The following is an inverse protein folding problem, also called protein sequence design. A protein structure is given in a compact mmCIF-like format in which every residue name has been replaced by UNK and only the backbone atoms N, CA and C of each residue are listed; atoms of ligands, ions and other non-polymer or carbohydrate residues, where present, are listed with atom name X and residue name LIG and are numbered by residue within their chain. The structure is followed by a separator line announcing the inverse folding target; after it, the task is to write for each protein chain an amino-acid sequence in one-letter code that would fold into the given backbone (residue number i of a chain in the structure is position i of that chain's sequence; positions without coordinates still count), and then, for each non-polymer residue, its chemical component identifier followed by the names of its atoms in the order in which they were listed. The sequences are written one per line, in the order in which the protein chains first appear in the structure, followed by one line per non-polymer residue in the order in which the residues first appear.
data_IF_245556744448
#
_entry.id   IF_245556744448
#
_cell.length_a   1.000
_cell.length_b   1.000
_cell.length_c   1.000
_cell.angle_alpha   90.00
_cell.angle_beta   90.00
_cell.angle_gamma   90.00
#
_symmetry.space_group_name_H-M   'P 1'
#
loop_
_entity.id
_entity.type
_entity.pdbx_description
1 polymer ?
#
# COMPACT_ATOMS: atom_id res chain seq x y z
N UNK A 1 2.52 16.60 -30.66
CA UNK A 1 1.49 15.93 -29.78
C UNK A 1 1.25 16.39 -27.49
N UNK A 2 0.48 17.26 -27.68
CA UNK A 2 0.72 17.63 -26.33
C UNK A 2 0.23 16.60 -25.63
N UNK A 3 1.22 16.37 -24.33
CA UNK A 3 0.83 15.84 -23.72
C UNK A 3 -0.14 15.63 -23.14
N UNK A 4 -0.90 14.44 -22.88
CA UNK A 4 -2.17 14.53 -22.23
C UNK A 4 -2.12 14.13 -20.66
N UNK A 5 -3.37 13.92 -19.85
CA UNK A 5 -3.47 13.63 -18.40
C UNK A 5 -4.70 12.46 -18.82
N UNK A 6 -3.77 10.66 -18.26
CA UNK A 6 -5.17 10.13 -18.31
C UNK A 6 -5.56 10.53 -16.78
N UNK A 7 -7.11 10.72 -16.77
CA UNK A 7 -7.60 10.72 -15.41
C UNK A 7 -8.42 9.86 -14.65
N UNK A 8 -7.83 9.66 -13.39
CA UNK A 8 -8.76 8.80 -12.36
C UNK A 8 -9.42 9.39 -11.15
N UNK A 9 -10.68 8.97 -10.94
CA UNK A 9 -11.16 9.87 -9.76
C UNK A 9 -10.87 8.70 -8.79
N UNK A 10 -10.16 9.20 -7.73
CA UNK A 10 -9.74 7.97 -6.44
C UNK A 10 -10.45 8.62 -5.55
N UNK A 11 -11.48 9.36 -5.48
CA UNK A 11 -12.08 10.25 -4.23
C UNK A 11 -12.86 9.68 -3.52
N UNK A 12 -13.66 9.32 -2.17
CA UNK A 12 -14.99 8.94 -2.04
C UNK A 12 -15.78 8.50 -2.28
N UNK A 13 -16.45 9.68 -3.30
CA UNK A 13 -17.75 9.72 -4.10
C UNK A 13 -17.66 9.09 -5.20
N UNK A 14 -16.61 9.26 -5.99
CA UNK A 14 -16.56 8.38 -7.07
C UNK A 14 -17.37 9.05 -8.39
N UNK A 15 -17.60 10.92 -7.72
CA UNK A 15 -18.33 11.44 -8.90
C UNK A 15 -17.69 11.57 -10.05
N UNK A 16 -16.99 11.68 -10.17
CA UNK A 16 -15.95 11.72 -11.51
C UNK A 16 -15.61 10.09 -12.26
N UNK A 17 -16.06 9.46 -11.95
CA UNK A 17 -15.60 7.68 -12.40
C UNK A 17 -16.42 7.98 -13.97
N UNK A 18 -17.01 7.81 -14.08
CA UNK A 18 -17.88 7.96 -15.69
C UNK A 18 -16.00 8.73 -16.27
N UNK A 19 -15.41 9.63 -16.01
CA UNK A 19 -13.97 9.89 -17.09
C UNK A 19 -12.60 9.02 -16.60
N UNK A 20 -13.10 8.29 -15.71
CA UNK A 20 -11.59 7.26 -15.18
C UNK A 20 -11.01 6.54 -17.02
N UNK A 21 -9.84 6.61 -17.00
CA UNK A 21 -9.59 6.41 -18.27
C UNK A 21 -9.00 6.99 -19.02
N UNK A 22 -9.94 8.18 -19.09
CA UNK A 22 -10.44 9.22 -20.21
C UNK A 22 -8.61 9.93 -20.25
N UNK A 23 -8.57 10.86 -21.72
CA UNK A 23 -7.14 11.49 -21.74
C UNK A 23 -8.15 12.73 -21.93
N UNK A 24 -6.91 13.57 -21.14
CA UNK A 24 -7.58 15.28 -20.38
C UNK A 24 -6.28 16.36 -21.08
N UNK A 25 -6.89 16.96 -21.51
CA UNK A 25 -5.80 18.47 -21.20
C UNK A 25 -6.06 19.29 -20.05
N UNK A 26 -4.79 20.12 -19.81
CA UNK A 26 -5.05 20.52 -18.55
C UNK A 26 -5.82 21.53 -18.42
N UNK A 27 -6.52 22.05 -19.55
CA UNK A 27 -7.64 22.88 -19.11
C UNK A 27 -9.05 22.68 -19.00
N UNK A 28 -8.90 21.05 -19.36
CA UNK A 28 -10.50 20.53 -18.66
C UNK A 28 -10.56 19.87 -17.36
N UNK A 29 -9.30 20.32 -16.88
CA UNK A 29 -8.93 20.00 -15.33
C UNK A 29 -10.54 21.16 -14.57
N UNK A 30 -10.30 22.33 -15.39
CA UNK A 30 -11.39 23.32 -14.71
C UNK A 30 -12.66 22.75 -14.73
N UNK A 31 -13.36 22.21 -15.77
CA UNK A 31 -14.19 21.64 -15.71
C UNK A 31 -14.72 20.17 -14.68
N UNK A 32 -14.19 19.60 -15.13
CA UNK A 32 -14.13 18.52 -14.09
C UNK A 32 -14.34 18.41 -12.62
N UNK A 33 -13.36 20.16 -11.83
CA UNK A 33 -13.62 20.80 -10.43
C UNK A 33 -14.79 20.91 -10.82
N UNK A 34 -15.73 21.93 -11.72
CA UNK A 34 -17.15 22.41 -11.37
C UNK A 34 -17.65 21.46 -11.56
N UNK A 35 -17.86 19.85 -12.12
CA UNK A 35 -18.82 18.99 -12.24
C UNK A 35 -18.66 18.75 -10.42
N UNK A 36 -17.85 18.29 -10.07
CA UNK A 36 -17.55 17.64 -8.72
C UNK A 36 -18.09 18.35 -7.65
N UNK A 37 -17.81 20.18 -7.83
CA UNK A 37 -18.37 20.88 -7.10
C UNK A 37 -19.70 20.93 -7.09
N UNK A 38 -20.76 20.52 -8.20
CA UNK A 38 -21.73 20.70 -8.17
C UNK A 38 -22.42 19.71 -7.48
N UNK A 39 -21.71 18.16 -7.80
CA UNK A 39 -21.81 16.52 -7.13
C UNK A 39 -22.18 16.72 -6.11
N UNK A 40 -20.81 17.45 -5.35
CA UNK A 40 -20.41 17.52 -4.09
C UNK A 40 -20.97 19.08 -3.10
N UNK A 41 -21.60 19.91 -3.87
CA UNK A 41 -22.30 20.66 -2.75
C UNK A 41 -20.77 21.15 -2.44
N UNK A 42 -19.40 21.61 -3.06
CA UNK A 42 -18.36 22.33 -2.79
C UNK A 42 -17.98 23.21 -3.16
N UNK A 43 -17.87 24.48 -3.18
CA UNK A 43 -16.94 25.91 -4.11
C UNK A 43 -16.02 25.97 -3.62
N UNK A 44 -15.27 24.99 -3.79
CA UNK A 44 -13.46 25.26 -3.76
C UNK A 44 -13.01 26.65 -4.51
N UNK A 45 -12.17 27.61 -4.21
CA UNK A 45 -11.77 28.86 -5.16
C UNK A 45 -10.46 28.01 -6.17
N UNK A 46 -10.94 27.69 -7.25
CA UNK A 46 -9.94 27.28 -8.82
C UNK A 46 -9.82 28.26 -9.41
N UNK A 47 -8.54 27.49 -10.33
CA UNK A 47 -7.94 28.80 -11.33
C UNK A 47 -8.99 28.70 -12.63
N UNK A 48 -9.01 29.27 -13.43
CA UNK A 48 -9.37 29.34 -15.08
C UNK A 48 -8.80 28.19 -15.97
N UNK A 49 -9.44 27.70 -16.43
CA UNK A 49 -8.99 26.73 -17.50
C UNK A 49 -7.66 27.71 -18.56
N UNK A 50 -7.36 28.42 -18.52
CA UNK A 50 -6.22 29.67 -19.28
C UNK A 50 -4.96 29.73 -18.14
N UNK A 51 -5.71 30.20 -16.71
CA UNK A 51 -4.99 30.16 -15.41
C UNK A 51 -3.94 28.66 -15.61
N UNK A 52 -4.70 27.58 -15.77
CA UNK A 52 -3.89 26.22 -15.71
C UNK A 52 -3.07 25.87 -16.78
N UNK A 53 -3.35 26.26 -18.13
CA UNK A 53 -2.84 26.13 -19.12
C UNK A 53 -1.32 27.17 -19.39
N UNK A 54 -1.14 27.93 -18.24
CA UNK A 54 -0.28 29.27 -18.30
C UNK A 54 0.56 29.28 -17.29
N UNK A 55 0.73 27.79 -16.68
CA UNK A 55 1.63 27.82 -15.58
C UNK A 55 3.12 27.39 -16.28
N UNK A 56 3.75 27.49 -14.95
CA UNK A 56 5.27 26.72 -14.98
C UNK A 56 5.55 25.58 -14.57
N UNK A 57 5.99 24.62 -14.95
CA UNK A 57 5.79 23.03 -14.60
C UNK A 57 6.79 23.17 -13.15
N UNK A 58 7.61 23.67 -13.37
CA UNK A 58 8.47 24.30 -11.58
C UNK A 58 8.28 25.24 -11.24
N UNK A 59 6.70 26.01 -11.25
CA UNK A 59 6.58 27.09 -10.62
C UNK A 59 7.49 28.14 -10.53
N UNK A 60 8.57 28.50 -11.61
CA UNK A 60 9.91 29.84 -11.41
C UNK A 60 8.85 30.93 -12.02
N UNK A 61 7.45 30.92 -12.72
CA UNK A 61 7.09 32.14 -12.93
C UNK A 61 5.54 31.87 -11.99
N UNK A 62 5.29 33.21 -11.09
CA UNK A 62 3.66 33.13 -10.59
C UNK A 62 3.32 32.12 -9.72
N UNK A 63 4.16 31.48 -8.97
CA UNK A 63 4.00 30.63 -8.05
C UNK A 63 2.79 30.10 -7.23
N UNK A 64 1.86 31.48 -7.45
CA UNK A 64 0.80 31.04 -7.00
C UNK A 64 -0.37 30.23 -7.49
N UNK A 65 -0.12 30.84 -9.11
CA UNK A 65 -1.07 30.07 -10.43
C UNK A 65 -0.79 28.57 -10.18
N UNK A 66 0.57 28.28 -9.74
CA UNK A 66 0.89 26.78 -9.60
C UNK A 66 0.48 25.90 -8.81
N UNK A 67 0.19 26.78 -7.34
CA UNK A 67 -0.20 26.39 -5.89
C UNK A 67 -1.73 26.04 -6.25
N UNK A 68 -2.65 27.08 -6.91
CA UNK A 68 -3.52 26.94 -7.46
C UNK A 68 -3.89 25.32 -8.40
N UNK A 69 -3.52 25.42 -9.19
CA UNK A 69 -3.49 24.58 -10.31
C UNK A 69 -3.31 22.93 -9.91
N UNK A 70 -2.32 23.09 -8.96
CA UNK A 70 -1.85 21.71 -7.93
C UNK A 70 -3.25 21.17 -6.98
N UNK A 71 -3.73 22.37 -6.53
CA UNK A 71 -5.18 22.05 -5.71
C UNK A 71 -6.14 21.79 -6.11
N UNK A 72 -6.69 22.23 -7.34
CA UNK A 72 -7.66 21.90 -8.62
C UNK A 72 -7.30 20.98 -8.94
N UNK A 73 -6.02 19.83 -9.23
CA UNK A 73 -5.89 18.87 -9.34
C UNK A 73 -6.16 17.44 -9.21
N UNK A 74 -5.64 17.96 -7.72
CA UNK A 74 -5.86 17.33 -6.26
C UNK A 74 -7.37 17.12 -6.26
N UNK A 75 -7.92 18.07 -6.28
CA UNK A 75 -9.71 18.21 -6.01
C UNK A 75 -10.16 17.28 -6.64
N UNK A 76 -10.49 17.79 -7.91
CA UNK A 76 -10.79 16.93 -9.31
C UNK A 76 -10.27 15.51 -8.78
N UNK A 77 -8.97 14.58 -8.60
CA UNK A 77 -8.84 13.39 -8.71
C UNK A 77 -9.18 13.02 -7.36
N UNK A 78 -9.15 13.29 -6.30
CA UNK A 78 -9.65 12.56 -5.04
C UNK A 78 -10.62 13.55 -4.10
N UNK A 79 -11.14 14.66 -4.79
CA UNK A 79 -12.73 15.63 -3.77
C UNK A 79 -12.55 15.77 -2.86
N UNK A 80 -10.73 16.64 -2.78
CA UNK A 80 -10.53 16.60 -1.09
C UNK A 80 -9.48 18.13 -1.11
N UNK A 81 -9.53 19.13 -0.93
CA UNK A 81 -8.49 20.30 -0.35
C UNK A 81 -7.70 20.19 -0.05
N UNK A 82 -6.34 20.40 -0.53
CA UNK A 82 -5.12 20.62 0.35
C UNK A 82 -4.83 21.71 0.92
N UNK A 83 -3.95 21.73 1.58
CA UNK A 83 -3.56 23.33 2.32
C UNK A 83 -2.42 23.37 1.98
N UNK A 84 -2.04 25.35 1.76
CA UNK A 84 -0.68 25.22 1.53
C UNK A 84 0.00 24.85 1.71
N UNK A 85 0.57 24.67 2.76
CA UNK A 85 1.64 23.50 3.41
C UNK A 85 2.16 22.44 2.64
N UNK A 86 0.83 21.62 2.49
CA UNK A 86 0.72 20.17 1.81
C UNK A 86 1.06 20.39 0.16
N UNK A 87 0.74 21.48 -0.49
CA UNK A 87 1.05 21.91 -2.37
C UNK A 87 2.12 22.75 -2.11
N UNK A 88 3.00 23.02 -0.86
CA UNK A 88 4.49 23.86 -1.10
C UNK A 88 5.73 22.37 -1.12
N UNK A 89 4.84 21.52 -0.43
CA UNK A 89 5.64 20.09 -0.44
C UNK A 89 5.89 19.39 -1.87
N UNK A 90 4.98 19.88 -2.87
CA UNK A 90 5.56 19.40 -4.03
C UNK A 90 6.74 19.85 -4.77
N UNK A 91 6.71 20.92 -4.47
CA UNK A 91 8.36 21.79 -5.13
C UNK A 91 9.83 20.98 -4.58
N UNK A 92 9.48 20.83 -3.06
CA UNK A 92 10.47 19.75 -2.17
C UNK A 92 10.82 18.71 -3.09
N UNK A 93 10.17 18.21 -3.49
CA UNK A 93 9.75 16.70 -4.24
C UNK A 93 10.34 16.98 -5.85
N UNK A 94 10.17 17.85 -6.52
CA UNK A 94 10.33 18.03 -7.63
C UNK A 94 12.21 18.62 -7.70
N UNK A 95 12.17 19.53 -6.58
CA UNK A 95 14.06 19.57 -6.35
C UNK A 95 14.41 18.66 -6.29
N UNK A 96 14.46 17.83 -5.81
CA UNK A 96 15.15 16.49 -5.70
C UNK A 96 15.35 15.27 -7.26
N UNK A 97 14.26 15.98 -7.81
CA UNK A 97 14.22 15.37 -9.43
C UNK A 97 15.72 15.52 -9.90
N UNK A 98 16.67 14.52 -10.52
CA UNK A 98 17.31 14.67 -12.05
C UNK A 98 17.38 15.94 -12.37
N UNK A 99 18.44 16.95 -12.80
CA UNK A 99 18.39 17.81 -13.29
C UNK A 99 17.76 17.69 -15.09
N UNK A 100 17.66 16.47 -15.84
CA UNK A 100 17.39 16.09 -17.17
C UNK A 100 15.84 15.85 -16.79
N UNK A 101 15.53 15.38 -15.82
CA UNK A 101 13.95 14.94 -15.32
C UNK A 101 13.57 16.37 -15.32
N UNK A 102 13.93 17.36 -14.70
CA UNK A 102 13.33 18.22 -14.74
C UNK A 102 13.47 19.49 -15.48
N UNK A 103 14.37 19.11 -16.52
CA UNK A 103 13.90 20.58 -17.61
C UNK A 103 13.51 19.51 -18.67
N UNK A 104 12.73 18.43 -19.15
CA UNK A 104 12.27 17.96 -19.87
C UNK A 104 10.47 18.24 -19.31
N UNK A 105 10.29 18.36 -18.13
CA UNK A 105 9.16 18.48 -17.32
C UNK A 105 8.06 19.35 -17.74
N UNK A 106 6.82 18.68 -18.77
CA UNK A 106 5.79 19.58 -18.98
C UNK A 106 4.90 19.67 -18.59
N UNK A 107 3.92 20.64 -18.49
CA UNK A 107 2.67 21.16 -17.50
C UNK A 107 2.27 19.63 -17.06
N UNK A 108 1.49 19.34 -18.46
CA UNK A 108 0.39 18.05 -18.38
C UNK A 108 1.45 16.84 -17.47
N UNK A 109 2.58 16.74 -17.89
CA UNK A 109 3.34 15.60 -16.75
C UNK A 109 3.26 15.84 -15.37
N UNK A 110 3.85 17.32 -15.02
CA UNK A 110 3.41 17.88 -13.39
C UNK A 110 2.24 17.62 -12.90
N UNK A 111 1.17 18.08 -13.85
CA UNK A 111 -0.25 17.98 -13.07
C UNK A 111 -0.58 16.44 -13.05
N UNK A 112 -0.60 15.41 -14.09
CA UNK A 112 -0.54 14.28 -13.89
C UNK A 112 -0.19 13.55 -12.59
N UNK A 113 1.24 13.99 -12.57
CA UNK A 113 1.95 13.22 -11.33
C UNK A 113 2.08 13.33 -9.69
N UNK A 114 2.58 15.26 -10.21
CA UNK A 114 2.76 15.65 -8.94
C UNK A 114 1.50 15.89 -7.70
N UNK A 115 0.52 16.01 -8.22
CA UNK A 115 -0.69 16.00 -7.60
C UNK A 115 -1.48 15.00 -6.61
N UNK A 116 -0.85 14.01 -7.98
CA UNK A 116 -1.42 12.53 -7.33
C UNK A 116 -0.52 11.65 -6.19
N UNK A 117 0.64 12.27 -6.41
CA UNK A 117 1.93 11.99 -5.34
C UNK A 117 1.59 12.51 -3.91
N UNK A 118 1.70 14.02 -4.03
CA UNK A 118 0.97 14.76 -2.81
C UNK A 118 -0.37 13.97 -2.11
N UNK A 119 -1.45 14.10 -2.34
CA UNK A 119 -2.47 13.78 -2.34
C UNK A 119 -2.47 11.95 -1.99
N UNK A 120 -1.59 10.95 -2.63
CA UNK A 120 -1.67 10.07 -1.97
C UNK A 120 -0.65 9.38 -1.23
N UNK A 121 0.44 10.46 -0.91
CA UNK A 121 1.46 9.57 -0.12
C UNK A 121 2.25 11.06 1.05
N UNK A 122 2.18 11.29 1.96
CA UNK A 122 2.91 12.04 2.64
C UNK A 122 3.94 12.06 3.03
N UNK A 123 4.80 13.35 2.77
CA UNK A 123 6.39 13.57 2.64
C UNK A 123 6.84 14.29 3.93
N UNK A 124 7.94 14.08 4.91
CA UNK A 124 8.98 14.40 5.74
C UNK A 124 10.22 15.07 5.62
N UNK A 125 10.97 15.93 5.87
CA UNK A 125 12.16 15.93 6.06
C UNK A 125 13.09 15.20 6.96
N UNK A 126 12.37 14.83 8.00
CA UNK A 126 13.07 13.40 8.53
C UNK A 126 13.94 12.80 8.54
N UNK A 127 15.47 13.13 8.13
CA UNK A 127 16.72 12.16 7.41
C UNK A 127 16.68 11.12 9.08
N UNK A 128 16.48 9.94 8.39
CA UNK A 128 17.48 8.90 9.25
C UNK A 128 16.32 8.46 10.44
N UNK A 129 15.14 8.68 10.29
CA UNK A 129 14.74 7.88 11.29
C UNK A 129 13.11 7.67 10.36
N UNK A 130 12.40 6.23 11.18
CA UNK A 130 11.72 5.52 10.92
C UNK A 130 9.96 6.34 11.45
N UNK A 131 9.47 7.41 9.89
CA UNK A 131 7.53 7.29 10.54
C UNK A 131 6.63 6.77 10.01
N UNK A 132 5.47 6.44 10.28
CA UNK A 132 4.75 5.85 10.03
C UNK A 132 3.69 6.81 8.97
N UNK A 133 3.49 8.19 9.07
CA UNK A 133 2.63 8.79 8.74
C UNK A 133 3.38 9.59 7.77
N UNK A 134 4.45 9.41 7.50
CA UNK A 134 5.06 9.76 6.08
C UNK A 134 6.10 9.20 5.79
N UNK A 135 6.12 9.71 4.33
CA UNK A 135 7.63 8.41 3.81
C UNK A 135 8.57 10.05 3.33
N UNK A 136 9.78 9.46 3.18
CA UNK A 136 11.27 10.54 2.98
C UNK A 136 11.04 11.32 1.80
N UNK A 137 11.48 12.27 1.02
CA UNK A 137 11.27 12.90 0.13
C UNK A 137 12.67 12.09 -0.93
N UNK A 138 13.21 11.65 -0.64
CA UNK A 138 14.28 10.86 -1.35
C UNK A 138 13.79 9.50 -1.84
N UNK A 139 12.45 8.58 -1.41
CA UNK A 139 11.85 7.77 -1.74
C UNK A 139 10.41 8.17 -2.61
N UNK A 140 9.65 9.46 -2.49
CA UNK A 140 9.48 9.97 -3.00
C UNK A 140 9.73 10.79 -4.42
N UNK A 141 10.89 11.23 -4.19
CA UNK A 141 11.99 11.89 -5.72
C UNK A 141 12.22 10.80 -6.72
N UNK A 142 12.84 9.35 -5.77
CA UNK A 142 13.18 8.04 -6.98
C UNK A 142 11.71 7.55 -7.59
N UNK A 143 10.78 7.56 -6.75
CA UNK A 143 9.25 7.20 -7.63
C UNK A 143 9.28 7.73 -8.50
N UNK A 144 8.87 9.45 -8.46
CA UNK A 144 8.39 10.23 -9.76
C UNK A 144 9.72 9.89 -10.53
N UNK A 145 11.01 9.78 -10.51
CA UNK A 145 11.96 9.45 -11.02
C UNK A 145 11.71 8.53 -11.99
N UNK A 146 11.21 7.20 -11.28
CA UNK A 146 10.66 6.11 -12.10
C UNK A 146 9.66 6.38 -13.04
N UNK A 147 8.59 7.49 -12.70
CA UNK A 147 7.38 7.21 -13.46
C UNK A 147 7.66 8.46 -14.50
N UNK A 148 8.30 9.45 -14.78
CA UNK A 148 8.77 10.06 -15.59
C UNK A 148 10.19 9.48 -16.64
N UNK A 149 10.34 8.60 -16.16
CA UNK A 149 11.80 7.96 -17.35
C UNK A 149 11.08 7.08 -18.51
N UNK A 150 11.38 6.78 -19.57
CA UNK A 150 11.29 5.73 -20.67
C UNK A 150 12.00 4.70 -19.99
N UNK A 151 11.00 3.78 -19.96
CA UNK A 151 11.63 2.34 -19.27
C UNK A 151 10.93 0.99 -19.91
N UNK A 152 11.17 0.32 -20.53
CA UNK A 152 10.82 -1.17 -21.21
C UNK A 152 9.32 -1.60 -20.35
N UNK A 153 9.58 -1.31 -18.47
CA UNK A 153 8.61 -2.13 -17.55
C UNK A 153 8.71 -1.21 -16.43
N UNK A 154 7.89 -1.07 -15.76
CA UNK A 154 7.60 -0.64 -14.13
C UNK A 154 6.41 -1.67 -13.41
N UNK A 155 7.16 -1.84 -12.82
CA UNK A 155 6.17 -3.35 -11.97
C UNK A 155 6.01 -2.81 -10.44
N UNK A 156 4.80 -2.75 -9.92
CA UNK A 156 4.68 -2.45 -8.46
C UNK A 156 4.03 -3.17 -8.00
N UNK A 157 4.57 -3.83 -6.46
CA UNK A 157 3.84 -4.71 -5.46
C UNK A 157 3.06 -3.80 -4.59
N UNK A 158 1.96 -4.41 -4.34
CA UNK A 158 1.19 -4.16 -3.11
C UNK A 158 0.52 -5.15 -2.18
N UNK A 159 1.48 -5.62 -0.99
CA UNK A 159 1.02 -6.15 0.07
C UNK A 159 -0.05 -5.31 0.83
N UNK A 160 -1.22 -6.52 0.47
CA UNK A 160 -2.26 -6.52 1.75
C UNK A 160 -2.22 -7.31 2.66
N UNK A 161 -1.32 -6.88 3.67
CA UNK A 161 -1.35 -7.59 5.08
C UNK A 161 -2.76 -7.52 5.61
N UNK A 162 -3.05 -8.48 6.29
CA UNK A 162 -3.62 -9.24 7.27
C UNK A 162 -5.04 -8.24 7.62
N UNK A 163 -6.46 -8.76 7.66
CA UNK A 163 -7.26 -8.67 8.24
C UNK A 163 -6.86 -8.05 9.44
N UNK A 164 -6.57 -6.76 9.65
CA UNK A 164 -6.27 -6.59 11.56
C UNK A 164 -7.86 -5.60 11.45
N UNK A 165 -8.59 -6.37 11.23
CA UNK A 165 -9.81 -6.69 12.39
C UNK A 165 -9.95 -5.46 13.59
N UNK A 166 -10.42 -4.86 14.31
CA UNK A 166 -9.96 -4.19 15.60
C UNK A 166 -9.31 -5.29 17.05
N UNK A 167 -9.07 -5.04 17.21
CA UNK A 167 -8.76 -6.13 18.53
C UNK A 167 -10.50 -5.94 19.55
N UNK A 168 -11.00 -4.63 19.41
CA UNK A 168 -12.14 -4.58 19.36
C UNK A 168 -13.89 -5.21 19.25
N UNK A 169 -12.92 -5.40 17.57
CA UNK A 169 -14.03 -6.23 16.75
C UNK A 169 -13.55 -6.96 16.42
N UNK A 170 -13.36 -8.74 16.87
CA UNK A 170 -12.36 -9.23 15.69
C UNK A 170 -13.23 -10.24 14.76
N UNK A 171 -13.72 -9.45 14.12
CA UNK A 171 -14.67 -9.93 12.76
C UNK A 171 -14.10 -9.51 11.89
N UNK A 172 -14.36 -10.56 11.20
CA UNK A 172 -13.86 -10.25 9.19
C UNK A 172 -15.51 -9.60 8.85
N UNK A 173 -14.85 -8.24 7.79
CA UNK A 173 -16.46 -7.47 7.68
C UNK A 173 -16.85 -8.35 5.94
N UNK A 174 -17.74 -9.27 5.85
CA UNK A 174 -18.06 -10.47 4.82
C UNK A 174 -17.58 -9.93 3.45
N UNK A 175 -17.64 -8.22 3.70
CA UNK A 175 -17.10 -8.16 2.13
C UNK A 175 -16.12 -6.77 2.14
N UNK A 176 -14.94 -6.90 1.02
CA UNK A 176 -14.33 -6.03 0.67
C UNK A 176 -14.77 -4.60 0.54
N UNK A 177 -14.09 -3.85 0.83
CA UNK A 177 -15.42 -1.95 0.96
C UNK A 177 -14.70 -2.04 -0.55
N UNK A 178 -15.88 -1.67 -1.38
CA UNK A 178 -15.99 -2.11 -2.70
C UNK A 178 -15.50 -0.51 -2.88
N UNK A 179 -15.68 1.08 -2.80
CA UNK A 179 -15.25 2.09 -2.67
C UNK A 179 -14.15 2.01 -2.22
N UNK A 180 -13.78 1.47 -0.73
CA UNK A 180 -11.87 1.25 -0.79
C UNK A 180 -11.23 0.97 -1.98
N UNK A 181 -11.59 -0.09 -2.47
CA UNK A 181 -10.86 -1.07 -3.47
C UNK A 181 -10.70 -0.56 -4.17
N UNK A 182 -11.60 0.42 -4.96
CA UNK A 182 -11.62 1.05 -6.17
C UNK A 182 -11.17 1.86 -6.20
N UNK A 183 -10.88 2.68 -5.21
CA UNK A 183 -9.90 3.98 -4.63
C UNK A 183 -8.92 3.93 -4.91
N UNK A 184 -8.44 2.85 -4.15
CA UNK A 184 -6.97 2.21 -4.03
C UNK A 184 -6.66 2.19 -5.43
N UNK A 185 -7.18 1.34 -6.55
CA UNK A 185 -6.75 0.63 -8.07
C UNK A 185 -6.82 2.29 -8.60
N UNK A 186 -7.61 3.18 -8.88
CA UNK A 186 -7.85 4.29 -9.36
C UNK A 186 -6.68 5.14 -8.49
N UNK A 187 -6.57 5.42 -7.83
CA UNK A 187 -4.84 5.97 -7.21
C UNK A 187 -4.02 5.48 -8.17
N UNK A 188 -3.90 4.41 -7.67
CA UNK A 188 -2.51 3.61 -8.46
C UNK A 188 -2.47 3.74 -10.39
N UNK A 189 -3.36 3.67 -10.62
CA UNK A 189 -4.11 3.55 -12.21
C UNK A 189 -3.69 5.37 -12.52
N UNK A 190 -3.97 6.22 -11.74
CA UNK A 190 -3.54 7.40 -11.88
C UNK A 190 -2.12 7.56 -11.69
N UNK A 191 -1.32 6.95 -11.11
CA UNK A 191 0.23 7.03 -11.25
C UNK A 191 0.77 6.48 -12.53
N UNK A 192 0.58 4.84 -12.59
CA UNK A 192 0.88 4.34 -13.51
C UNK A 192 0.52 3.99 -14.97
N UNK A 193 -0.69 5.00 -15.25
CA UNK A 193 -1.11 5.39 -16.94
C UNK A 193 -0.52 6.59 -17.47
N UNK A 194 0.11 7.36 -16.42
CA UNK A 194 0.56 8.84 -16.46
C UNK A 194 2.17 8.56 -16.33
N UNK A 195 2.47 7.27 -16.08
CA UNK A 195 4.28 6.68 -16.57
C UNK A 195 4.55 6.94 -17.82
N UNK A 196 5.62 7.09 -17.80
CA UNK A 196 6.30 6.60 -19.19
C UNK A 196 7.27 5.65 -19.93
N UNK A 197 6.90 4.24 -18.72
CA UNK A 197 6.91 3.20 -18.97
C UNK A 197 6.45 2.12 -19.80
N UNK A 198 7.08 1.86 -20.84
CA UNK A 198 6.28 0.85 -22.16
C UNK A 198 4.99 -0.45 -21.46
N UNK A 199 5.24 -0.81 -20.46
CA UNK A 199 4.95 -1.73 -19.72
C UNK A 199 4.46 -1.60 -18.43
N UNK A 200 3.27 -1.90 -17.72
CA UNK A 200 3.16 -1.19 -16.05
C UNK A 200 2.58 -2.07 -15.73
N UNK A 201 2.84 -3.51 -14.75
CA UNK A 201 2.23 -3.55 -13.86
C UNK A 201 1.97 -3.57 -12.33
N UNK A 202 0.80 -4.25 -11.82
CA UNK A 202 0.59 -3.81 -10.61
C UNK A 202 0.03 -5.01 -9.91
N UNK A 203 0.75 -5.59 -9.04
CA UNK A 203 0.55 -7.10 -8.42
C UNK A 203 -0.06 -7.06 -7.03
N UNK A 204 -1.42 -6.85 -6.52
CA UNK A 204 -1.85 -6.81 -5.00
C UNK A 204 -1.94 -8.45 -4.69
N UNK A 205 -1.05 -8.09 -3.46
CA UNK A 205 -0.56 -9.50 -2.98
C UNK A 205 -1.71 -9.75 -1.83
N UNK A 206 -2.01 -10.29 -1.83
CA UNK A 206 -3.09 -11.45 -0.48
C UNK A 206 -3.18 -12.32 -0.38
N UNK A 207 -3.06 -12.56 1.75
CA UNK A 207 -3.41 -13.76 1.80
C UNK A 207 -4.76 -14.56 1.73
N UNK A 208 -5.31 -15.57 0.95
CA UNK A 208 -6.38 -16.65 0.43
C UNK A 208 -6.51 -17.40 1.80
N UNK A 209 -7.83 -18.29 1.32
CA UNK A 209 -8.48 -19.03 2.49
C UNK A 209 -7.63 -20.54 2.59
N UNK A 210 -6.80 -20.38 2.71
CA UNK A 210 -4.94 -21.19 3.36
C UNK A 210 -4.94 -21.60 4.76
N UNK A 211 -4.47 -22.88 5.21
CA UNK A 211 -3.61 -22.67 6.47
C UNK A 211 -3.05 -22.05 6.86
N UNK A 212 -2.06 -21.16 5.73
CA UNK A 212 -0.82 -20.30 6.11
C UNK A 212 -1.75 -18.77 6.66
N UNK A 213 -3.49 -18.82 6.22
CA UNK A 213 -4.46 -17.44 6.89
C UNK A 213 -4.25 -17.91 8.13
N UNK A 214 -4.63 -18.21 9.22
CA UNK A 214 -4.38 -18.80 10.17
C UNK A 214 -3.34 -17.86 11.07
N UNK A 215 -2.34 -17.85 10.06
CA UNK A 215 -0.58 -17.21 10.74
C UNK A 215 -0.54 -15.54 10.12
N UNK A 216 -1.23 -15.07 9.02
CA UNK A 216 -1.39 -13.87 8.69
C UNK A 216 -2.78 -12.61 9.02
N UNK A 217 -3.53 -13.88 9.11
CA UNK A 217 -4.95 -12.55 9.61
C UNK A 217 -4.14 -12.32 11.34
N UNK A 218 -4.48 -11.30 11.76
CA UNK A 218 -4.78 -10.94 13.20
C UNK A 218 -5.25 -12.17 14.07
N UNK A 219 -4.34 -12.70 14.95
CA UNK A 219 -4.76 -14.17 15.84
C UNK A 219 -5.83 -13.63 16.51
N UNK A 220 -6.38 -12.78 16.87
CA UNK A 220 -7.31 -12.76 17.59
C UNK A 220 -8.70 -12.78 16.96
N UNK A 221 -8.93 -12.25 15.70
CA UNK A 221 -9.78 -12.88 14.78
C UNK A 221 -10.44 -14.22 14.44
N UNK A 222 -8.68 -14.95 14.09
CA UNK A 222 -8.97 -16.67 14.14
C UNK A 222 -9.30 -17.24 15.13
N UNK A 223 -8.79 -16.93 16.68
CA UNK A 223 -9.29 -17.21 17.81
C UNK A 223 -10.96 -16.68 17.53
N UNK A 224 -11.09 -16.30 17.21
CA UNK A 224 -12.55 -15.96 17.77
C UNK A 224 -13.83 -17.05 17.00
N UNK A 225 -13.32 -16.65 15.57
CA UNK A 225 -14.21 -18.01 14.70
C UNK A 225 -13.85 -19.80 15.10
N UNK A 226 -12.65 -19.74 15.74
CA UNK A 226 -12.27 -20.67 16.30
C UNK A 226 -12.94 -21.62 17.56
N UNK A 227 -12.48 -20.47 18.63
CA UNK A 227 -14.48 -20.66 19.60
C UNK A 227 -15.50 -20.85 19.38
N UNK A 228 -15.94 -20.09 18.33
CA UNK A 228 -17.12 -20.25 17.87
C UNK A 228 -18.12 -21.66 16.90
N UNK A 229 -16.49 -22.20 16.61
CA UNK A 229 -16.61 -23.37 15.71
C UNK A 229 -17.18 -22.94 14.29
N UNK A 230 -16.82 -21.78 13.87
CA UNK A 230 -17.35 -20.97 12.73
C UNK A 230 -15.64 -20.91 11.22
N UNK A 231 -14.91 -21.44 11.88
CA UNK A 231 -13.59 -21.71 10.76
C UNK A 231 -13.83 -21.45 9.60
N UNK A 232 -14.70 -22.56 9.05
CA UNK A 232 -15.18 -22.58 7.42
C UNK A 232 -15.70 -21.29 7.22
N UNK A 233 -16.59 -20.70 8.05
CA UNK A 233 -17.25 -19.23 7.40
C UNK A 233 -15.87 -18.13 7.16
N UNK A 234 -14.97 -18.23 8.57
CA UNK A 234 -13.67 -17.35 7.96
C UNK A 234 -12.99 -17.49 6.70
N UNK A 235 -13.13 -19.17 6.67
CA UNK A 235 -12.43 -19.00 5.40
C UNK A 235 -12.81 -18.95 3.97
N UNK A 236 -14.16 -19.13 4.23
CA UNK A 236 -15.29 -19.06 2.69
C UNK A 236 -15.03 -17.40 2.97
N UNK A 237 -15.33 -16.53 4.22
CA UNK A 237 -14.66 -14.95 4.04
C UNK A 237 -13.48 -14.72 3.54
N UNK A 238 -12.66 -15.37 3.56
CA UNK A 238 -11.30 -14.80 3.15
C UNK A 238 -11.07 -15.13 1.42
N UNK A 239 -12.03 -15.91 0.85
CA UNK A 239 -12.26 -17.02 0.02
C UNK A 239 -12.66 -15.36 -1.22
N UNK A 240 -13.77 -15.19 -0.94
CA UNK A 240 -14.75 -14.02 -1.22
C UNK A 240 -14.02 -12.64 -1.18
N UNK A 241 -13.16 -12.17 -0.22
CA UNK A 241 -11.89 -11.13 0.07
C UNK A 241 -11.14 -11.53 -1.24
N UNK A 242 -10.69 -12.12 -1.96
CA UNK A 242 -10.02 -12.37 -2.80
C UNK A 242 -10.39 -12.60 -4.32
N UNK A 243 -11.94 -12.85 -4.20
CA UNK A 243 -12.73 -12.49 -5.18
C UNK A 243 -13.01 -10.96 -5.70
N UNK A 244 -13.58 -10.66 -4.70
CA UNK A 244 -14.14 -9.04 -4.33
C UNK A 244 -13.00 -8.26 -5.07
N UNK A 245 -11.73 -8.78 -4.67
CA UNK A 245 -10.11 -7.96 -5.00
C UNK A 245 -10.08 -8.53 -6.61
N UNK A 246 -10.44 -9.61 -6.90
CA UNK A 246 -9.84 -9.86 -8.51
C UNK A 246 -10.82 -9.27 -9.43
N UNK A 247 -12.38 -8.98 -8.89
CA UNK A 247 -13.51 -8.49 -9.70
C UNK A 247 -12.87 -6.99 -9.62
N UNK A 248 -12.69 -5.93 -8.29
CA UNK A 248 -11.98 -5.12 -8.81
C UNK A 248 -10.96 -4.67 -9.55
N UNK A 249 -9.88 -5.44 -9.54
CA UNK A 249 -8.71 -5.54 -10.73
C UNK A 249 -8.98 -5.45 -11.92
N UNK A 250 -9.96 -6.75 -12.37
CA UNK A 250 -10.51 -7.09 -13.50
C UNK A 250 -10.81 -5.95 -14.42
N UNK A 251 -12.28 -4.99 -14.17
CA UNK A 251 -12.63 -4.12 -14.05
C UNK A 251 -11.83 -2.85 -14.49
N UNK A 252 -10.30 -2.54 -13.72
CA UNK A 252 -9.49 -1.54 -14.11
C UNK A 252 -8.33 -2.18 -14.90
N UNK A 253 -8.45 -3.37 -14.89
CA UNK A 253 -7.56 -4.14 -16.28
C UNK A 253 -7.95 -3.87 -17.38
N UNK A 254 -9.19 -3.68 -17.71
CA UNK A 254 -9.91 -3.26 -18.87
C UNK A 254 -10.08 -1.94 -19.63
N UNK A 255 -9.67 -0.76 -18.12
CA UNK A 255 -10.09 0.32 -18.43
C UNK A 255 -8.39 1.12 -18.65
N UNK A 256 -7.62 0.51 -18.15
CA UNK A 256 -6.29 1.06 -17.78
C UNK A 256 -5.58 0.52 -18.94
N UNK A 257 -4.12 1.04 -19.30
CA UNK A 257 -2.88 0.58 -20.05
C UNK A 257 -2.28 -0.06 -18.79
N UNK A 258 -2.49 0.02 -17.31
CA UNK A 258 -1.76 -0.76 -16.96
C UNK A 258 -2.36 -2.32 -16.12
N UNK A 259 -1.51 -3.09 -16.71
CA UNK A 259 -1.85 -4.51 -16.13
C UNK A 259 -2.44 -4.77 -14.39
N UNK A 260 -3.53 -5.19 -14.30
CA UNK A 260 -3.71 -5.26 -12.66
C UNK A 260 -4.02 -6.47 -12.26
N UNK A 261 -2.69 -7.49 -11.39
CA UNK A 261 -2.91 -8.48 -11.13
C UNK A 261 -3.51 -9.09 -9.88
N UNK A 262 -4.32 -10.00 -9.24
CA UNK A 262 -4.00 -10.52 -8.01
C UNK A 262 -3.02 -11.85 -7.70
N UNK A 263 -2.77 -11.69 -6.69
CA UNK A 263 -1.40 -12.46 -6.34
C UNK A 263 -1.18 -13.19 -4.62
N UNK A 264 -1.63 -14.64 -4.66
CA UNK A 264 -2.00 -15.03 -3.43
C UNK A 264 -0.50 -15.38 -3.01
N UNK A 265 -0.65 -15.12 -1.05
CA UNK A 265 0.51 -14.75 -0.76
C UNK A 265 1.49 -16.53 -0.34
N UNK A 266 0.43 -17.60 -0.86
CA UNK A 266 0.89 -18.67 -0.52
C UNK A 266 2.50 -19.21 -1.26
N UNK A 267 3.02 -19.07 -2.27
CA UNK A 267 4.38 -19.36 -3.26
C UNK A 267 5.13 -18.31 -2.20
N UNK A 268 4.94 -17.41 -1.69
CA UNK A 268 5.55 -16.12 -1.47
C UNK A 268 6.21 -16.65 0.45
N UNK A 269 5.07 -17.15 1.06
CA UNK A 269 5.13 -17.38 2.34
C UNK A 269 6.33 -18.98 2.66
N UNK A 270 5.96 -19.45 1.45
CA UNK A 270 7.08 -21.16 1.14
C UNK A 270 8.17 -20.53 0.84
N UNK A 271 8.73 -19.56 0.14
CA UNK A 271 9.95 -18.97 -0.31
C UNK A 271 10.71 -18.56 1.25
N UNK A 272 9.91 -17.64 1.86
CA UNK A 272 10.10 -17.24 2.90
C UNK A 272 10.66 -18.36 3.74
N UNK A 273 9.73 -19.41 3.96
CA UNK A 273 10.02 -20.37 4.83
C UNK A 273 10.87 -21.49 4.73
N UNK A 274 11.07 -21.66 3.08
CA UNK A 274 12.70 -22.11 2.79
C UNK A 274 13.76 -21.34 2.92
N UNK A 275 13.83 -19.74 3.00
CA UNK A 275 15.05 -18.86 3.00
C UNK A 275 15.07 -18.98 4.58
N UNK A 276 14.33 -19.20 5.52
CA UNK A 276 14.30 -19.26 7.03
C UNK A 276 15.03 -20.65 7.42
N UNK A 277 14.93 -21.53 6.62
CA UNK A 277 15.06 -22.53 6.63
C UNK A 277 16.85 -23.11 6.72
N UNK A 278 17.59 -22.04 5.24
CA UNK A 278 18.53 -22.19 4.86
C UNK A 278 19.16 -21.46 5.72
N UNK A 279 18.96 -20.38 6.04
CA UNK A 279 19.43 -19.63 7.28
C UNK A 279 19.77 -19.99 8.55
N UNK A 280 18.42 -20.06 9.06
CA UNK A 280 18.59 -20.90 10.35
C UNK A 280 18.46 -21.74 11.29
N UNK A 281 18.14 -23.11 10.08
CA UNK A 281 17.77 -24.29 9.55
C UNK A 281 16.48 -24.61 9.96
N UNK A 282 16.05 -26.28 9.75
CA UNK A 282 14.81 -26.33 9.70
C UNK A 282 13.70 -25.75 10.86
N UNK A 283 14.21 -25.57 12.21
CA UNK A 283 13.19 -25.15 13.01
C UNK A 283 13.34 -23.85 13.51
N UNK A 284 14.13 -23.22 12.12
CA UNK A 284 14.17 -21.83 12.50
C UNK A 284 14.57 -20.65 13.94
N UNK A 285 15.16 -21.85 14.64
CA UNK A 285 16.01 -21.48 16.16
C UNK A 285 17.18 -21.71 15.65
N UNK A 286 18.16 -21.92 14.57
CA UNK A 286 19.40 -22.00 14.63
C UNK A 286 19.96 -20.46 14.80
N UNK A 287 21.59 -20.66 14.62
CA UNK A 287 22.53 -19.47 14.61
C UNK A 287 22.33 -18.88 13.17
N UNK A 288 22.56 -17.97 12.61
CA UNK A 288 21.94 -17.48 11.69
C UNK A 288 23.76 -17.80 10.67
N UNK A 289 23.48 -18.52 9.48
CA UNK A 289 24.42 -18.74 8.47
C UNK A 289 24.67 -17.73 7.59
N UNK A 290 24.13 -16.51 7.71
CA UNK A 290 23.47 -15.78 6.62
C UNK A 290 24.32 -13.95 7.54
N UNK A 291 25.85 -13.75 7.25
CA UNK A 291 25.85 -12.51 8.07
C UNK A 291 25.51 -11.45 8.09
N UNK A 292 24.11 -11.01 7.16
CA UNK A 292 23.25 -10.25 7.44
C UNK A 292 22.17 -10.01 8.59
N UNK A 293 21.55 -11.23 8.95
CA UNK A 293 21.44 -11.68 10.14
C UNK A 293 21.95 -11.67 11.23
N UNK A 294 23.21 -11.59 11.22
CA UNK A 294 24.09 -11.57 13.00
C UNK A 294 23.95 -10.62 13.78
N UNK A 295 24.26 -10.56 15.16
CA UNK A 295 23.98 -9.77 16.00
C UNK A 295 24.56 -8.71 15.71
N UNK A 296 23.99 -7.39 15.62
CA UNK A 296 23.93 -6.10 15.42
C UNK A 296 24.23 -5.46 13.89
N UNK A 297 23.64 -6.23 12.98
CA UNK A 297 22.92 -6.21 11.97
C UNK A 297 21.61 -5.46 11.83
N UNK A 298 21.53 -4.97 10.31
CA UNK A 298 20.26 -3.99 10.05
C UNK A 298 19.42 -5.30 10.30
N UNK A 299 19.33 -6.18 10.46
CA UNK A 299 18.06 -7.39 10.37
C UNK A 299 17.62 -7.94 11.61
N UNK A 300 18.79 -7.69 12.29
CA UNK A 300 18.98 -8.17 14.05
C UNK A 300 18.26 -7.18 14.60
N UNK A 301 18.48 -5.77 13.92
CA UNK A 301 17.93 -4.59 14.92
C UNK A 301 16.25 -5.07 14.07
N UNK A 302 15.98 -4.92 13.33
CA UNK A 302 14.74 -5.45 12.97
C UNK A 302 14.16 -6.53 13.54
N UNK A 303 14.21 -7.60 13.84
CA UNK A 303 14.17 -8.57 14.56
C UNK A 303 13.55 -7.58 16.01
N UNK A 304 15.06 -7.55 16.78
CA UNK A 304 14.58 -6.70 18.25
C UNK A 304 13.29 -5.63 17.87
N UNK A 305 12.78 -5.03 17.43
CA UNK A 305 11.96 -3.84 16.97
C UNK A 305 10.93 -4.78 16.96
N UNK A 306 10.73 -6.05 16.30
CA UNK A 306 10.11 -6.87 15.91
C UNK A 306 9.46 -7.47 17.15
N UNK A 307 9.99 -7.98 17.82
CA UNK A 307 10.01 -8.39 18.96
C UNK A 307 8.83 -7.88 20.21
N UNK A 308 9.45 -6.84 20.22
CA UNK A 308 8.35 -5.81 20.71
C UNK A 308 7.20 -5.13 20.43
N UNK A 309 7.12 -5.30 19.45
CA UNK A 309 5.68 -5.30 18.70
C UNK A 309 4.63 -6.52 19.00
N UNK A 310 5.72 -7.80 19.00
CA UNK A 310 4.64 -9.35 18.54
C UNK A 310 4.77 -9.73 20.41
N UNK A 311 5.04 -9.15 21.19
CA UNK A 311 5.08 -9.38 22.71
C UNK A 311 4.24 -9.08 23.32
N UNK A 312 3.47 -8.57 22.80
CA UNK A 312 1.42 -7.95 23.00
C UNK A 312 0.60 -8.43 22.66
N UNK A 313 0.94 -9.57 21.52
CA UNK A 313 0.03 -10.85 20.80
C UNK A 313 0.62 -12.20 21.39
N UNK A 314 1.60 -12.50 22.33
CA UNK A 314 1.98 -13.22 22.83
C UNK A 314 0.79 -14.01 24.07
N UNK A 315 0.94 -15.29 23.72
CA UNK A 315 -0.22 -15.74 24.71
C UNK A 315 0.26 -16.25 26.10
N UNK A 316 -0.37 -16.11 27.34
CA UNK A 316 0.13 -16.36 28.44
C UNK A 316 -0.16 -18.15 28.64
N UNK A 317 -1.28 -18.85 28.00
CA UNK A 317 -1.42 -19.90 27.97
C UNK A 317 -1.42 -20.73 26.39
N UNK A 318 -0.84 -21.81 26.44
CA UNK A 318 -1.17 -22.73 25.34
C UNK A 318 -2.57 -22.90 24.80
N UNK A 319 -2.94 -23.09 23.54
CA UNK A 319 -3.94 -23.08 22.74
C UNK A 319 -4.70 -24.87 23.02
N UNK A 320 -5.93 -24.62 23.89
CA UNK A 320 -6.44 -26.12 23.45
C UNK A 320 -6.78 -26.82 22.36
N UNK A 321 -5.84 -27.20 21.66
CA UNK A 321 -6.11 -27.33 20.19
C UNK A 321 -7.00 -28.56 20.08
N UNK A 322 -6.87 -29.63 20.83
CA UNK A 322 -7.85 -30.54 21.04
C UNK A 322 -8.89 -30.62 20.99
N UNK A 323 -9.61 -29.53 21.84
CA UNK A 323 -10.98 -28.69 22.15
C UNK A 323 -11.51 -27.98 20.96
N UNK A 324 -10.52 -27.40 20.29
CA UNK A 324 -11.18 -26.58 19.12
C UNK A 324 -11.03 -27.71 18.22
N UNK A 325 -10.36 -28.40 17.76
CA UNK A 325 -10.36 -29.48 16.56
C UNK A 325 -11.53 -30.44 16.72
N UNK A 326 -11.92 -30.46 18.21
CA UNK A 326 -13.34 -31.30 18.31
C UNK A 326 -14.75 -30.26 17.88
N UNK A 327 -14.58 -28.64 18.47
CA UNK A 327 -15.43 -28.11 17.89
C UNK A 327 -15.50 -27.80 16.62
N UNK A 328 -14.19 -27.75 16.13
CA UNK A 328 -14.33 -27.35 14.34
C UNK A 328 -15.17 -28.94 13.58
N UNK A 329 -15.06 -30.07 14.52
CA UNK A 329 -15.65 -31.41 13.75
C UNK A 329 -16.80 -31.62 13.99
N UNK A 330 -16.98 -30.56 15.22
CA UNK A 330 -18.71 -31.08 15.35
C UNK A 330 -19.53 -29.94 15.19
N UNK A 331 -19.04 -28.79 14.46
CA UNK A 331 -19.37 -27.50 13.63
C UNK A 331 -20.30 -27.65 12.22
N UNK A 332 -21.46 -27.11 12.65
CA UNK A 332 -22.27 -27.10 10.99
C UNK A 332 -21.82 -27.19 9.89
N UNK A 333 -20.35 -26.77 9.34
CA UNK A 333 -19.41 -27.13 8.27
C UNK A 333 -17.75 -27.50 8.47
N UNK A 334 -17.95 -28.61 9.00
CA UNK A 334 -16.81 -29.00 9.16
C UNK A 334 -15.63 -29.28 8.16
N UNK A 335 -14.50 -29.09 7.69
CA UNK A 335 -13.59 -28.94 6.62
C UNK A 335 -12.07 -29.67 6.99
N UNK A 336 -11.69 -30.10 6.28
CA UNK A 336 -10.39 -30.63 5.85
C UNK A 336 -9.49 -29.37 5.85
N UNK A 337 -9.55 -28.24 5.07
CA UNK A 337 -8.87 -27.06 5.28
C UNK A 337 -8.92 -26.21 6.89
N UNK A 338 -9.85 -26.49 7.58
CA UNK A 338 -10.09 -25.63 8.92
C UNK A 338 -9.03 -26.68 9.50
N UNK A 339 -8.89 -27.66 9.36
CA UNK A 339 -8.28 -29.25 10.35
C UNK A 339 -6.71 -28.61 10.22
N UNK A 340 -6.55 -28.21 8.72
CA UNK A 340 -5.16 -27.87 8.95
C UNK A 340 -4.65 -26.29 8.93
N UNK A 341 -5.85 -25.33 9.06
CA UNK A 341 -5.46 -23.97 9.62
C UNK A 341 -5.49 -24.32 10.81
N UNK A 342 -5.95 -24.86 11.67
CA UNK A 342 -5.82 -24.79 13.30
C UNK A 342 -4.22 -25.59 13.59
N UNK A 343 -4.01 -26.42 12.86
CA UNK A 343 -2.79 -27.41 13.37
C UNK A 343 -1.39 -26.25 12.46
N UNK A 344 -1.67 -25.40 11.70
CA UNK A 344 -0.86 -24.42 11.50
C UNK A 344 -0.75 -23.17 12.41
N UNK A 345 -1.80 -22.96 12.47
CA UNK A 345 -1.50 -21.58 13.82
C UNK A 345 -1.29 -21.88 15.17
N UNK A 346 -1.28 -23.04 15.75
CA UNK A 346 -1.23 -23.79 16.79
C UNK A 346 0.25 -24.01 16.90
N UNK A 347 0.74 -24.69 15.59
CA UNK A 347 2.51 -24.86 15.52
C UNK A 347 2.98 -23.49 15.21
N UNK A 348 2.77 -22.42 14.61
CA UNK A 348 3.04 -21.09 14.33
C UNK A 348 3.30 -20.47 16.01
N UNK A 349 2.37 -20.32 16.62
CA UNK A 349 1.79 -20.15 17.90
C UNK A 349 2.74 -20.37 19.26
N UNK A 350 2.79 -21.26 18.78
CA UNK A 350 4.18 -22.47 20.25
C UNK A 350 5.41 -21.72 19.77
N UNK A 351 5.94 -21.17 18.30
CA UNK A 351 7.52 -20.73 18.54
C UNK A 351 7.87 -19.29 19.09
N UNK A 352 8.83 -19.79 19.61
CA UNK A 352 9.43 -18.57 20.40
C UNK A 352 9.29 -17.49 19.68
N UNK A 353 8.89 -15.87 20.63
CA UNK A 353 9.04 -14.81 20.53
C UNK A 353 10.22 -14.63 19.27
N UNK A 354 11.29 -14.61 19.42
CA UNK A 354 12.82 -14.84 18.80
C UNK A 354 11.94 -15.23 17.40
N UNK A 355 11.79 -16.56 17.05
CA UNK A 355 11.55 -17.08 15.61
C UNK A 355 10.41 -16.43 14.97
N UNK A 356 9.13 -15.87 15.76
CA UNK A 356 8.11 -15.52 15.18
C UNK A 356 8.71 -13.82 14.77
N UNK A 357 9.16 -13.40 15.28
CA UNK A 357 10.29 -11.91 14.60
C UNK A 357 10.69 -12.62 13.58
N UNK A 358 11.71 -13.14 13.58
CA UNK A 358 12.27 -13.56 12.33
C UNK A 358 11.72 -13.89 11.10
N UNK A 359 10.87 -14.96 11.60
CA UNK A 359 9.92 -14.99 10.14
C UNK A 359 9.01 -13.67 9.46
N UNK A 360 8.49 -13.13 10.33
CA UNK A 360 8.04 -11.63 9.59
C UNK A 360 9.15 -10.73 9.22
N UNK A 361 10.35 -10.34 10.15
CA UNK A 361 11.15 -9.84 9.41
C UNK A 361 11.44 -9.85 7.78
N UNK A 362 11.88 -11.63 7.98
CA UNK A 362 12.58 -12.43 6.44
C UNK A 362 11.40 -12.61 5.61
N UNK A 363 9.83 -12.26 5.90
CA UNK A 363 9.02 -12.06 4.86
C UNK A 363 9.34 -10.98 4.31
N UNK A 364 9.13 -9.33 5.13
CA UNK A 364 9.49 -7.95 4.35
C UNK A 364 10.93 -7.80 3.72
N UNK A 365 11.70 -8.95 4.32
CA UNK A 365 13.45 -8.62 3.51
C UNK A 365 13.04 -9.50 2.32
N UNK A 366 12.71 -10.56 1.86
CA UNK A 366 12.20 -11.26 1.08
C UNK A 366 11.41 -10.61 -0.35
N UNK A 367 10.60 -9.84 0.42
CA UNK A 367 9.19 -8.99 -0.48
C UNK A 367 10.43 -7.65 -0.82
N UNK A 368 10.91 -6.91 -0.09
CA UNK A 368 12.25 -6.11 -0.33
C UNK A 368 13.13 -6.46 -1.46
N UNK A 369 13.58 -7.62 -1.68
CA UNK A 369 14.38 -8.50 -2.45
C UNK A 369 14.14 -8.85 -4.19
N UNK A 370 12.69 -9.06 -3.99
CA UNK A 370 11.86 -9.46 -4.91
C UNK A 370 11.44 -8.13 -5.79
N UNK A 371 11.46 -7.43 -4.74
CA UNK A 371 11.15 -5.43 -5.66
C UNK A 371 12.42 -5.11 -6.45
N UNK A 372 13.19 -5.43 -5.35
CA UNK A 372 14.88 -5.02 -5.92
C UNK A 372 15.00 -5.83 -7.49
N UNK A 373 15.08 -6.72 -7.53
CA UNK A 373 15.65 -7.72 -8.54
C UNK A 373 14.85 -7.33 -10.06
N UNK A 374 13.39 -6.75 -9.63
CA UNK A 374 12.75 -6.57 -10.70
C UNK A 374 12.51 -4.75 -10.98
N UNK A 375 13.90 -4.29 -10.17
CA UNK A 375 14.30 -3.01 -10.31
C UNK A 375 12.50 -2.08 -10.12
N UNK A 376 11.44 -2.57 -9.59
CA UNK A 376 10.10 -1.92 -9.26
C UNK A 376 9.77 -1.32 -8.07
N UNK A 377 8.85 -1.00 -7.59
CA UNK A 377 8.51 -0.19 -6.54
C UNK A 377 6.99 -0.92 -5.47
N UNK A 378 7.55 -0.97 -4.36
CA UNK A 378 6.67 -1.36 -2.98
C UNK A 378 5.91 -0.16 -2.88
N UNK A 379 4.24 -0.24 -2.93
CA UNK A 379 3.61 0.33 -2.16
C UNK A 379 2.58 -0.12 -1.03
N UNK A 380 2.82 0.22 0.34
CA UNK A 380 2.10 0.08 1.66
C UNK A 380 0.52 0.34 1.43
N UNK A 381 0.15 0.00 1.42
CA UNK A 381 -1.92 0.08 1.45
C UNK A 381 -2.32 -0.57 2.65
N UNK A 382 -1.26 -1.29 4.14
CA UNK A 382 -1.65 -2.00 5.16
C UNK A 382 -1.73 -0.43 6.24
N UNK A 383 -2.53 -0.58 7.38
CA UNK A 383 -2.69 0.78 8.67
C UNK A 383 -1.46 0.53 8.82
N UNK A 384 -0.95 -0.29 8.98
CA UNK A 384 0.36 -0.42 10.38
C UNK A 384 1.50 -0.37 10.03
N UNK A 385 2.40 0.36 9.03
CA UNK A 385 3.78 -0.05 9.14
C UNK A 385 4.64 0.75 10.38
N UNK A 386 5.37 -1.16 10.92
CA UNK A 386 5.97 -0.71 11.69
C UNK A 386 8.05 -0.86 11.55
N UNK A 387 8.68 -0.14 12.62
CA UNK A 387 10.18 0.71 11.84
C UNK A 387 10.77 -0.36 11.52
N UNK A 388 10.21 -1.90 12.50
CA UNK A 388 11.27 -3.45 11.71
C UNK A 388 10.81 -3.44 10.61
N UNK A 389 9.68 -3.39 9.44
CA UNK A 389 9.35 -3.71 8.70
C UNK A 389 9.78 -3.01 7.03
N UNK A 390 10.11 -1.48 7.65
CA UNK A 390 11.57 -0.56 7.31
C UNK A 390 12.81 -0.64 7.23
N UNK A 391 12.91 -1.23 8.48
CA UNK A 391 14.18 -2.12 8.55
C UNK A 391 14.99 -2.85 7.70
N UNK A 392 14.04 -4.07 7.75
CA UNK A 392 13.76 -5.07 6.77
C UNK A 392 13.75 -4.74 5.56
N UNK A 393 12.73 -4.09 5.01
CA UNK A 393 13.63 -3.55 3.43
C UNK A 393 14.62 -2.74 3.10
N UNK A 394 15.04 -2.00 3.94
CA UNK A 394 16.06 -1.31 4.08
C UNK A 394 17.53 -2.38 3.95
N UNK A 395 17.77 -3.33 4.80
CA UNK A 395 18.43 -4.54 4.50
C UNK A 395 18.98 -4.63 3.38
N UNK A 396 17.71 -5.32 2.57
CA UNK A 396 17.86 -5.62 0.78
C UNK A 396 18.50 -4.28 0.07
N UNK A 397 18.67 -3.20 0.45
CA UNK A 397 19.14 -1.84 -0.56
C UNK A 397 20.57 -1.58 0.15
N UNK A 398 20.74 -2.43 0.91
CA UNK A 398 22.15 -2.22 1.50
C UNK A 398 22.71 -0.76 2.60
N UNK A 399 21.40 0.05 2.60
CA UNK A 399 21.60 1.38 3.28
C UNK A 399 20.62 1.87 3.73
N UNK A 400 20.37 2.82 5.08
CA UNK A 400 19.33 3.61 5.52
C UNK A 400 19.31 4.55 4.11
N UNK A 401 20.62 5.29 3.60
CA UNK A 401 20.33 6.08 2.78
C UNK A 401 20.70 6.00 1.15
N UNK A 402 19.96 4.90 0.59
CA UNK A 402 19.90 4.24 -0.24
C UNK A 402 18.31 4.89 -0.48
N UNK A 403 17.95 5.44 -1.50
CA UNK A 403 16.59 5.58 -2.10
C UNK A 403 15.92 3.93 -2.18
N UNK A 404 14.70 3.54 -1.14
CA UNK A 404 14.34 2.67 -1.28
C UNK A 404 13.32 2.68 -1.79
N UNK A 405 12.60 1.98 -3.11
CA UNK A 405 11.13 2.42 -3.76
C UNK A 405 10.33 2.38 -2.86
N UNK A 406 9.76 2.20 -1.99
CA UNK A 406 8.92 1.89 -0.64
C UNK A 406 7.95 2.97 -0.60
N UNK A 407 6.89 3.09 -0.49
CA UNK A 407 5.66 4.52 -0.60
C UNK A 407 5.03 3.92 0.02
N UNK A 408 4.57 4.23 1.51
CA UNK A 408 3.32 4.14 2.35
C UNK A 408 1.95 5.20 2.09
N UNK A 409 1.11 5.14 1.05
CA UNK A 409 0.04 5.88 1.30
C UNK A 409 -0.63 6.53 2.63
N UNK A 410 -1.68 7.38 2.06
CA UNK A 410 -1.73 8.51 2.83
C UNK A 410 -2.76 7.83 4.00
N UNK A 411 -2.43 7.66 5.26
CA UNK A 411 -3.56 7.56 6.75
C UNK A 411 -3.84 8.56 6.56
N UNK A 412 -4.89 8.55 7.26
CA UNK A 412 -5.95 9.40 8.60
C UNK A 412 -5.60 9.47 9.58
N UNK A 413 -5.29 10.09 10.69
CA UNK A 413 -5.29 10.27 12.19
C UNK A 413 -6.61 11.07 12.62
N UNK A 414 -7.19 12.24 11.50
CA UNK A 414 -7.64 13.33 11.73
C UNK A 414 -9.53 13.40 12.12
N UNK A 415 -10.04 14.13 12.71
CA UNK A 415 -10.94 13.93 12.77
C UNK A 415 -12.01 14.01 11.05
N UNK A 416 -12.95 13.62 11.12
CA UNK A 416 -13.98 13.30 9.30
C UNK A 416 -14.11 15.02 9.29
N UNK A 417 -13.11 15.59 8.71
CA UNK A 417 -13.65 16.91 7.63
C UNK A 417 -13.52 16.09 5.87
N UNK A 418 -14.85 15.47 5.73
CA UNK A 418 -15.13 14.93 4.29
C UNK A 418 -14.17 16.11 3.44
N UNK A 419 -13.67 17.32 2.90
CA UNK A 419 -13.42 17.94 1.90
C UNK A 419 -11.71 17.87 2.22
N UNK A 420 -11.08 17.79 3.55
CA UNK A 420 -10.00 17.97 3.68
C UNK A 420 -9.19 17.10 3.46
N UNK A 421 -7.98 17.23 3.10
CA UNK A 421 -6.84 16.32 2.42
C UNK A 421 -6.18 15.51 3.89
N UNK A 422 -5.97 16.47 5.07
CA UNK A 422 -6.18 15.53 5.96
C UNK A 422 -6.89 14.02 6.72
N UNK A 423 -7.51 14.42 6.11
CA UNK A 423 -8.78 13.19 6.22
C UNK A 423 -8.81 12.21 5.46
N UNK A 424 -7.98 12.54 4.30
CA UNK A 424 -7.41 11.44 3.36
C UNK A 424 -7.22 10.15 3.95
N UNK A 425 -7.76 9.14 3.06
CA UNK A 425 -7.32 7.73 3.67
C UNK A 425 -7.39 7.05 2.52
N UNK A 426 -6.25 6.23 1.75
CA UNK A 426 -6.45 5.27 1.14
C UNK A 426 -5.49 4.07 1.64
N UNK A 427 -5.11 4.01 3.03
CA UNK A 427 -5.18 2.33 3.53
C UNK A 427 -6.45 2.03 4.11
N UNK A 428 -5.90 -0.01 4.25
CA UNK A 428 -7.23 -0.24 5.05
C UNK A 428 -8.76 -0.05 4.71
N UNK A 429 -8.86 -0.80 3.58
CA UNK A 429 -10.33 -0.75 2.87
C UNK A 429 -11.05 -2.21 3.00
N UNK A 430 -10.51 -2.62 3.97
CA UNK A 430 -11.13 -4.30 4.54
C UNK A 430 -12.06 -4.14 5.57
#
# INVERSE_FOLDING_TARGET
MADEITFWDFSRSQALSRYNGSRIDVREIAELCRVRGEAEAVDPHLPSADEMAGIHPLALKRPRRWEAAIAAMIYASSGQLALREEIIKARELLDRLPRPQRSALTVSRMLALVPTMIAGFRFSRQGETFNPEANRYLEGARFLSLLLEERPALDVEIGLCAHRAGVTDPVLPEHVSATGANRMVAFVASLLDNSRAGQRTVSVSQQTATDRAAGTVNSLVFLHYAHAGELEHFLRTLDRHADDMRAVLARYDAASATRFRFTPLDPFSEVVERDMAEVFGPDWTGAPTDPRWRRGSTLDSAVEDAKGKMARFMRNAPLDIDRLLRLHKDSESPSERGVSALHWFDRHQRQPLDVRARYDVAFHHRLALTTLEKDGVGIGMERGWDAYQWLAWSAAYGSARSAMPLLYARSSTEPESHVSLRSFNLRQFW
#
